data_IF_491136174954
#
_entry.id   IF_491136174954
#
_cell.length_a   1.000
_cell.length_b   1.000
_cell.length_c   1.000
_cell.angle_alpha   90.00
_cell.angle_beta   90.00
_cell.angle_gamma   90.00
#
_symmetry.space_group_name_H-M   'P 1'
#
loop_
_entity.id
_entity.type
_entity.pdbx_description
1 polymer ?
#
# COMPACT_ATOMS: atom_id res chain seq x y z
N UNK A 1 -6.70 28.98 23.56
CA UNK A 1 -5.31 28.67 23.06
C UNK A 1 -4.75 27.26 23.18
N UNK A 2 -5.04 26.46 24.16
CA UNK A 2 -5.22 24.95 23.96
C UNK A 2 -6.52 24.66 23.22
N UNK A 3 -7.38 25.17 23.15
CA UNK A 3 -8.50 24.73 22.21
C UNK A 3 -8.17 24.54 20.72
N UNK A 4 -7.42 25.65 20.70
CA UNK A 4 -6.83 25.75 18.99
C UNK A 4 -5.86 24.72 18.42
N UNK A 5 -4.60 24.78 19.54
CA UNK A 5 -3.76 23.24 19.18
C UNK A 5 -4.75 22.23 19.33
N UNK A 6 -5.37 21.43 20.04
CA UNK A 6 -6.52 20.68 20.03
C UNK A 6 -7.11 20.00 18.76
N UNK A 7 -7.47 21.64 18.35
CA UNK A 7 -8.06 21.43 17.31
C UNK A 7 -7.24 21.43 15.83
N UNK A 8 -5.80 21.98 16.01
CA UNK A 8 -5.00 21.29 15.42
C UNK A 8 -5.24 20.26 15.11
N UNK A 9 -4.25 19.51 16.08
CA UNK A 9 -4.32 18.02 16.49
C UNK A 9 -5.54 17.22 15.38
N UNK A 10 -6.94 17.73 16.27
CA UNK A 10 -7.97 17.06 15.66
C UNK A 10 -8.23 17.50 14.10
N UNK A 11 -7.82 18.66 13.56
CA UNK A 11 -8.15 18.77 12.52
C UNK A 11 -6.84 17.91 11.57
N UNK A 12 -6.01 17.64 11.86
CA UNK A 12 -5.07 16.79 11.19
C UNK A 12 -5.86 15.32 11.14
N UNK A 13 -6.35 14.88 12.34
CA UNK A 13 -7.11 13.57 12.34
C UNK A 13 -8.29 13.21 12.20
N UNK A 14 -8.49 14.86 11.90
CA UNK A 14 -10.16 14.65 11.16
C UNK A 14 -10.02 14.83 9.72
N UNK A 15 -8.96 15.36 8.99
CA UNK A 15 -8.53 14.98 7.28
C UNK A 15 -8.26 13.52 7.32
N UNK A 16 -7.23 12.95 8.03
CA UNK A 16 -6.94 11.16 7.86
C UNK A 16 -8.66 10.66 8.04
N UNK A 17 -8.94 11.10 8.85
CA UNK A 17 -10.60 10.04 9.07
C UNK A 17 -11.39 10.50 7.72
N UNK A 18 -11.57 12.20 7.66
CA UNK A 18 -12.13 12.28 6.16
C UNK A 18 -11.82 11.51 5.15
N UNK A 19 -10.65 11.42 4.59
CA UNK A 19 -10.05 10.52 3.87
C UNK A 19 -10.82 9.15 3.81
N UNK A 20 -10.51 8.55 5.02
CA UNK A 20 -11.08 7.38 5.26
C UNK A 20 -13.00 7.06 5.16
N UNK A 21 -13.61 8.32 5.08
CA UNK A 21 -14.89 8.53 5.23
C UNK A 21 -15.30 8.40 4.12
N UNK A 22 -14.64 9.32 3.45
CA UNK A 22 -14.86 9.51 1.73
C UNK A 22 -14.67 8.41 1.25
N UNK A 23 -13.04 7.40 1.23
CA UNK A 23 -13.15 6.41 0.95
C UNK A 23 -14.20 5.33 1.12
N UNK A 24 -14.74 5.63 2.33
CA UNK A 24 -15.74 4.18 2.81
C UNK A 24 -17.02 4.95 2.16
N UNK A 25 -17.66 6.23 1.75
CA UNK A 25 -18.57 6.39 1.35
C UNK A 25 -18.53 5.79 -0.78
N UNK A 26 -17.53 5.85 -0.98
CA UNK A 26 -17.16 5.58 -2.55
C UNK A 26 -16.87 3.96 -2.30
N UNK A 27 -16.81 3.27 -1.22
CA UNK A 27 -16.78 2.02 -1.36
C UNK A 27 -18.01 1.47 -1.32
N UNK A 28 -19.09 2.46 -0.71
CA UNK A 28 -20.56 1.71 -0.89
C UNK A 28 -20.92 2.02 -2.20
N UNK A 29 -20.38 2.94 -2.97
CA UNK A 29 -20.78 3.48 -3.94
C UNK A 29 -20.15 2.42 -5.55
N UNK A 30 -18.79 2.10 -5.62
CA UNK A 30 -17.81 2.06 -6.23
C UNK A 30 -17.19 0.64 -5.38
N UNK A 31 -17.63 -0.43 -5.76
CA UNK A 31 -16.38 -1.52 -5.38
C UNK A 31 -15.22 -1.52 -5.56
N UNK A 32 -14.86 -0.97 -6.55
CA UNK A 32 -13.73 -1.15 -7.05
C UNK A 32 -12.60 -0.02 -6.60
N UNK A 33 -12.03 -0.04 -5.31
CA UNK A 33 -11.49 1.77 -5.13
C UNK A 33 -9.56 1.42 -5.28
N UNK A 34 -8.73 2.40 -5.67
CA UNK A 34 -8.13 2.52 -5.59
C UNK A 34 -7.08 2.86 -4.10
N UNK A 35 -6.66 2.21 -3.51
CA UNK A 35 -6.18 2.53 -2.02
C UNK A 35 -4.35 2.92 -2.00
N UNK A 36 -4.23 3.50 -1.90
CA UNK A 36 -2.26 3.96 -1.12
C UNK A 36 -1.86 4.11 -0.09
N UNK A 37 -0.41 3.38 -0.26
CA UNK A 37 0.04 3.88 0.91
C UNK A 37 0.94 4.21 0.76
N UNK A 38 2.18 4.89 1.35
CA UNK A 38 2.99 5.45 1.09
C UNK A 38 4.33 5.23 2.50
N UNK A 39 5.38 4.53 1.84
CA UNK A 39 6.46 4.56 3.21
C UNK A 39 7.61 5.28 3.07
N UNK A 40 7.91 6.18 3.69
CA UNK A 40 8.49 7.04 3.49
C UNK A 40 10.31 6.78 4.31
N UNK A 41 9.90 5.80 4.81
CA UNK A 41 11.31 5.42 5.53
C UNK A 41 11.84 4.24 4.31
N UNK A 42 13.15 3.83 4.09
CA UNK A 42 13.58 2.86 3.48
C UNK A 42 14.79 2.24 4.08
N UNK A 43 14.79 2.33 5.46
CA UNK A 43 15.80 1.82 6.04
C UNK A 43 16.08 0.55 6.72
N UNK A 44 14.97 -0.11 7.02
CA UNK A 44 14.58 -1.24 7.54
C UNK A 44 13.70 -2.09 6.69
N UNK A 45 13.70 -3.44 6.74
CA UNK A 45 12.82 -4.43 6.42
C UNK A 45 10.97 -4.29 7.23
N UNK A 46 10.53 -4.07 6.29
CA UNK A 46 9.24 -4.16 6.29
C UNK A 46 8.33 -5.23 6.36
N UNK A 47 7.21 -5.15 7.02
CA UNK A 47 6.01 -6.70 6.59
C UNK A 47 4.52 -5.49 6.43
N UNK A 48 3.74 -5.40 5.55
CA UNK A 48 2.11 -5.27 5.83
C UNK A 48 1.74 -5.80 5.20
N UNK A 49 0.23 -5.74 6.08
CA UNK A 49 -0.78 -6.77 5.28
C UNK A 49 -1.68 -5.50 4.98
N UNK A 50 -1.94 -5.62 3.56
CA UNK A 50 -2.96 -5.00 3.12
C UNK A 50 -4.22 -4.96 2.43
N UNK A 51 -5.04 -4.99 2.84
CA UNK A 51 -6.67 -5.58 3.05
C UNK A 51 -7.51 -4.86 1.97
N UNK A 52 -8.74 -5.63 1.24
CA UNK A 52 -9.75 -5.56 0.52
C UNK A 52 -10.50 -4.72 1.53
N UNK A 53 -11.28 -3.45 0.99
CA UNK A 53 -12.36 -2.71 1.85
C UNK A 53 -13.60 -3.46 2.53
N UNK A 54 -13.89 -4.83 1.53
CA UNK A 54 -14.91 -5.25 2.13
C UNK A 54 -14.33 -6.88 1.77
N UNK A 55 -15.38 -7.82 2.59
CA UNK A 55 -14.88 -9.18 2.65
C UNK A 55 -15.85 -9.69 1.68
N UNK A 56 -16.07 -8.96 0.74
CA UNK A 56 -16.68 -9.97 -1.07
C UNK A 56 -15.66 -10.38 -1.58
N UNK A 57 -15.54 -11.27 -2.61
CA UNK A 57 -15.28 -12.46 -3.53
C UNK A 57 -14.13 -11.52 -4.14
N UNK A 58 -12.64 -11.61 -3.98
CA UNK A 58 -11.77 -10.86 -4.81
C UNK A 58 -10.98 -12.05 -5.81
N UNK A 59 -11.51 -11.57 -7.03
CA UNK A 59 -10.92 -12.60 -8.70
C UNK A 59 -9.66 -11.72 -8.86
N UNK A 60 -9.31 -10.62 -8.69
CA UNK A 60 -8.00 -9.80 -9.02
C UNK A 60 -7.24 -8.38 -8.27
N UNK A 61 -6.19 -8.28 -8.85
CA UNK A 61 -5.33 -7.20 -7.99
C UNK A 61 -4.75 -6.58 -9.24
N UNK A 62 -4.59 -5.26 -9.05
CA UNK A 62 -3.53 -4.09 -9.63
C UNK A 62 -3.17 -3.80 -8.41
N UNK A 63 -1.41 -3.72 -8.28
CA UNK A 63 -0.19 -3.64 -7.38
C UNK A 63 0.43 -3.16 -7.94
N UNK A 64 0.85 -1.82 -7.75
CA UNK A 64 1.64 -0.54 -8.28
C UNK A 64 2.53 -0.32 -7.07
N UNK A 65 3.88 -0.40 -7.59
CA UNK A 65 4.97 -0.16 -6.70
C UNK A 65 5.71 1.07 -7.39
N UNK A 66 5.65 2.42 -7.26
CA UNK A 66 6.50 3.66 -7.26
C UNK A 66 7.22 4.15 -6.70
N UNK A 67 8.58 4.10 -6.81
CA UNK A 67 9.79 4.66 -6.03
C UNK A 67 10.59 5.68 -6.34
N UNK A 68 10.71 6.80 -5.16
CA UNK A 68 11.82 7.32 -5.42
C UNK A 68 13.03 7.45 -4.84
N UNK A 69 14.04 6.21 -5.23
CA UNK A 69 15.18 5.98 -3.79
C UNK A 69 16.58 6.14 -4.79
N UNK A 70 17.38 5.80 -3.56
CA UNK A 70 18.53 5.63 -4.03
C UNK A 70 19.24 3.89 -3.02
N UNK A 71 19.70 3.56 -4.28
CA UNK A 71 19.94 1.89 -4.10
C UNK A 71 18.75 0.78 -3.98
N UNK A 72 18.80 0.07 -3.74
CA UNK A 72 18.06 -0.82 -4.36
C UNK A 72 16.77 -1.58 -3.24
N UNK A 73 15.46 -1.99 -3.54
CA UNK A 73 14.64 -3.00 -2.67
C UNK A 73 14.69 -4.04 -3.49
N UNK A 74 13.89 -4.86 -2.46
CA UNK A 74 13.28 -5.99 -2.61
C UNK A 74 12.18 -6.05 -2.09
N UNK A 75 11.13 -6.02 -2.90
CA UNK A 75 9.39 -6.04 -2.95
C UNK A 75 9.08 -7.38 -2.53
N UNK A 76 7.94 -7.83 -2.05
CA UNK A 76 8.01 -9.46 -2.37
C UNK A 76 5.54 -8.77 -2.09
N UNK A 77 5.27 -10.01 -2.79
CA UNK A 77 3.72 -9.33 -2.59
C UNK A 77 2.97 -11.07 -2.21
N UNK A 78 2.33 -11.24 -2.15
CA UNK A 78 1.95 -12.89 -1.17
C UNK A 78 0.70 -13.18 -0.59
N UNK A 79 -0.03 -13.92 -0.04
CA UNK A 79 -1.12 -13.68 0.29
C UNK A 79 -0.81 -14.94 1.58
N UNK A 80 -1.44 -15.43 2.66
CA UNK A 80 -1.02 -16.16 3.46
C UNK A 80 -1.25 -17.78 2.87
N UNK A 81 -0.31 -18.63 3.24
CA UNK A 81 -0.37 -19.94 2.37
C UNK A 81 0.76 -20.45 2.45
N UNK A 82 0.93 -21.17 1.17
CA UNK A 82 2.00 -22.19 0.64
C UNK A 82 2.72 -22.05 -0.72
N UNK A 83 1.93 -20.61 -0.99
CA UNK A 83 2.26 -20.32 -2.38
C UNK A 83 3.40 -19.16 -2.60
N UNK A 84 4.03 -19.22 -3.48
CA UNK A 84 5.63 -18.50 -3.46
C UNK A 84 4.89 -17.42 -4.35
N UNK A 85 5.63 -16.35 -3.07
CA UNK A 85 5.41 -14.86 -3.44
C UNK A 85 6.31 -14.71 -4.41
N UNK A 86 5.28 -13.36 -4.82
CA UNK A 86 6.03 -12.74 -6.46
C UNK A 86 7.16 -11.44 -5.82
N UNK A 87 8.14 -11.96 -6.47
CA UNK A 87 9.40 -11.15 -5.61
C UNK A 87 10.03 -10.47 -6.98
N UNK A 88 10.22 -9.22 -6.80
CA UNK A 88 10.69 -7.94 -7.83
C UNK A 88 11.33 -7.00 -7.17
N UNK A 89 12.40 -6.75 -8.02
CA UNK A 89 13.51 -5.70 -7.42
C UNK A 89 13.21 -4.50 -7.87
N UNK A 90 13.05 -3.04 -6.86
CA UNK A 90 13.09 -1.70 -7.29
C UNK A 90 14.17 -1.17 -7.07
N UNK A 91 14.49 -0.05 -7.94
CA UNK A 91 16.17 0.51 -8.20
C UNK A 91 15.63 1.83 -8.67
N UNK A 92 16.88 2.61 -8.87
CA UNK A 92 17.08 3.68 -9.35
C UNK A 92 16.67 3.63 -10.46
N UNK A 93 17.23 2.71 -11.20
CA UNK A 93 17.53 2.58 -13.39
C UNK A 93 15.53 1.84 -12.80
N UNK A 94 15.04 1.47 -11.96
CA UNK A 94 13.81 -0.27 -12.53
C UNK A 94 12.29 1.01 -11.05
N UNK A 95 12.86 1.70 -11.20
CA UNK A 95 11.67 2.79 -10.13
C UNK A 95 10.23 2.42 -10.05
N UNK A 96 9.57 1.35 -11.01
CA UNK A 96 8.22 0.93 -10.87
C UNK A 96 8.00 -0.55 -11.05
N UNK A 97 6.95 -1.14 -10.79
CA UNK A 97 6.04 -2.12 -10.77
C UNK A 97 5.18 -2.09 -11.05
N UNK A 98 4.58 -3.42 -12.05
CA UNK A 98 2.88 -3.49 -11.89
C UNK A 98 2.83 -4.88 -11.85
N UNK A 99 1.66 -5.32 -11.07
CA UNK A 99 1.02 -6.75 -10.91
C UNK A 99 -0.64 -6.18 -11.60
N UNK A 100 -0.64 -6.72 -12.71
CA UNK A 100 -2.45 -7.07 -12.73
C UNK A 100 -2.60 -8.85 -13.04
N UNK A 101 -3.40 -8.66 -12.49
CA UNK A 101 -3.74 -10.55 -12.74
C UNK A 101 -4.72 -11.00 -11.79
N UNK A 102 -4.75 -12.13 -11.82
CA UNK A 102 -5.59 -13.21 -10.75
C UNK A 102 -5.17 -13.09 -9.26
N UNK A 103 -5.91 -12.77 -8.67
CA UNK A 103 -6.21 -12.61 -7.05
C UNK A 103 -7.22 -13.00 -6.65
N UNK A 104 -7.16 -14.26 -5.73
CA UNK A 104 -8.41 -14.87 -4.76
C UNK A 104 -8.44 -14.63 -3.55
N UNK A 105 -7.52 -13.54 -2.95
CA UNK A 105 -7.48 -13.32 -1.92
C UNK A 105 -8.04 -11.84 -1.36
N UNK A 106 -8.72 -12.22 0.13
CA UNK A 106 -8.97 -10.52 0.34
C UNK A 106 -7.79 -9.69 0.87
N UNK A 107 -6.61 -10.50 0.51
CA UNK A 107 -5.49 -9.37 1.55
C UNK A 107 -4.19 -9.81 0.59
N UNK A 108 -3.13 -8.97 0.36
CA UNK A 108 -1.76 -8.84 0.23
C UNK A 108 -1.32 -8.91 1.16
N UNK A 109 -0.01 -9.67 1.54
CA UNK A 109 1.54 -9.61 2.40
C UNK A 109 2.82 -9.30 1.19
N UNK A 110 2.54 -7.35 1.83
CA UNK A 110 3.91 -7.01 1.37
C UNK A 110 4.92 -7.18 2.27
N UNK A 111 6.36 -7.22 1.79
CA UNK A 111 7.42 -7.55 2.41
C UNK A 111 8.25 -6.98 1.45
N UNK A 112 9.16 -6.09 2.55
CA UNK A 112 9.54 -4.96 1.57
C UNK A 112 11.14 -4.99 2.47
N UNK A 113 12.31 -5.23 1.97
CA UNK A 113 13.51 -5.59 2.11
C UNK A 113 14.35 -4.26 1.54
N UNK A 114 14.89 -3.21 1.70
CA UNK A 114 15.73 -2.62 1.35
C UNK A 114 16.95 -2.89 1.80
N UNK A 115 18.41 -2.65 0.65
CA UNK A 115 19.73 -2.55 0.70
C UNK A 115 20.06 -1.72 1.68
N UNK A 116 20.93 -2.05 2.43
CA UNK A 116 21.84 -1.24 3.77
C UNK A 116 22.04 0.12 3.55
N UNK A 117 21.97 0.51 2.35
CA UNK A 117 22.63 1.94 1.76
C UNK A 117 21.11 2.42 1.22
N UNK A 118 20.11 1.88 1.12
CA UNK A 118 19.24 2.48 0.83
C UNK A 118 18.11 3.50 1.42
N UNK A 119 17.88 4.36 0.25
CA UNK A 119 17.16 5.77 1.32
C UNK A 119 15.64 6.09 -0.14
N UNK A 120 15.02 6.69 0.48
CA UNK A 120 13.89 7.38 -0.27
C UNK A 120 12.48 6.81 -0.11
N UNK A 121 11.70 6.99 -0.60
CA UNK A 121 10.43 6.89 -0.31
C UNK A 121 9.73 5.72 -1.75
N UNK A 122 8.63 4.92 -1.10
CA UNK A 122 7.71 4.12 -1.85
C UNK A 122 6.36 4.52 -1.74
N UNK A 123 5.57 4.36 -2.96
CA UNK A 123 4.08 4.70 -3.20
C UNK A 123 4.04 3.40 -3.72
N UNK A 124 2.74 2.89 -2.89
CA UNK A 124 2.40 1.43 -3.26
C UNK A 124 0.87 1.93 -3.06
N UNK A 125 0.31 1.62 -4.48
CA UNK A 125 -1.24 1.77 -4.85
C UNK A 125 -2.16 0.20 -5.25
N UNK A 126 -3.28 0.05 -4.57
CA UNK A 126 -3.39 -1.42 -4.59
C UNK A 126 -5.01 -1.34 -5.03
N UNK A 127 -5.89 -2.17 -5.87
CA UNK A 127 -7.16 -2.12 -6.43
C UNK A 127 -7.44 -4.09 -6.47
N UNK A 128 -8.44 -3.66 -4.65
CA UNK A 128 -8.92 -5.43 -5.45
C UNK A 128 -9.93 -5.43 -6.08
N UNK A 129 -10.22 -6.08 -7.35
CA UNK A 129 -11.20 -6.13 -8.02
C UNK A 129 -12.16 -7.76 -7.67
N UNK A 130 -13.48 -7.51 -7.63
CA UNK A 130 -14.34 -8.18 -7.12
C UNK A 130 -14.85 -8.27 -8.60
#
# INVERSE_FOLDING_TARGET
MELWKKLGISTFALIVLGFIVIGFEVLNSQPNIKQEVRISTLSDSLSLSLHAPKSDPVHSLLFEAKAEINGSATVQISHSGNVPPRVFEISRENPSYVYDGDWYHDHVILTLDPDSLTSGSLLISYTFYK
#
